data_IF_597094293402
#
_entry.id   IF_597094293402
#
_cell.length_a   1.000
_cell.length_b   1.000
_cell.length_c   1.000
_cell.angle_alpha   90.00
_cell.angle_beta   90.00
_cell.angle_gamma   90.00
#
_symmetry.space_group_name_H-M   'P 1'
#
loop_
_entity.id
_entity.type
_entity.pdbx_description
1 polymer ?
#
# COMPACT_ATOMS: atom_id res chain seq x y z
N UNK A 1 -14.70 -26.60 -16.60
CA UNK A 1 -13.57 -26.67 -15.16
C UNK A 1 -12.46 -25.66 -15.92
N UNK A 2 -12.27 -24.54 -14.72
CA UNK A 2 -11.30 -24.03 -14.67
C UNK A 2 -10.30 -24.95 -14.71
N UNK A 3 -9.21 -25.14 -16.13
CA UNK A 3 -7.86 -25.61 -16.07
C UNK A 3 -6.87 -25.46 -15.40
N UNK A 4 -5.95 -25.84 -14.85
CA UNK A 4 -4.37 -24.93 -14.40
C UNK A 4 -3.64 -24.08 -15.22
N UNK A 5 -4.21 -24.56 -16.71
CA UNK A 5 -3.56 -23.50 -17.87
C UNK A 5 -4.12 -22.07 -17.58
N UNK A 6 -5.53 -22.03 -17.21
CA UNK A 6 -5.75 -20.71 -16.80
C UNK A 6 -5.28 -19.94 -15.49
N UNK A 7 -5.30 -20.67 -14.82
CA UNK A 7 -4.24 -19.76 -13.22
C UNK A 7 -3.40 -19.47 -14.06
N UNK A 8 -2.04 -20.21 -14.36
CA UNK A 8 -1.16 -19.79 -15.22
C UNK A 8 -1.14 -18.74 -15.95
N UNK A 9 -1.92 -18.47 -16.79
CA UNK A 9 -1.97 -17.52 -17.99
C UNK A 9 -2.82 -16.36 -16.72
N UNK A 10 -3.52 -15.96 -16.10
CA UNK A 10 -3.91 -15.18 -14.64
C UNK A 10 -2.73 -14.32 -14.24
N UNK A 11 -1.78 -15.77 -13.41
CA UNK A 11 -0.61 -15.12 -12.80
C UNK A 11 0.09 -14.50 -13.90
N UNK A 12 0.21 -15.50 -15.18
CA UNK A 12 1.35 -14.44 -16.06
C UNK A 12 1.20 -12.98 -16.60
N UNK A 13 -0.32 -12.84 -16.69
CA UNK A 13 -0.76 -11.45 -17.26
C UNK A 13 -0.59 -10.50 -15.45
N UNK A 14 -0.78 -11.17 -14.20
CA UNK A 14 -0.62 -10.40 -13.40
C UNK A 14 1.00 -9.67 -12.89
N UNK A 15 1.99 -10.71 -13.06
CA UNK A 15 3.23 -10.85 -13.31
C UNK A 15 3.71 -9.78 -14.50
N UNK A 16 2.88 -9.86 -16.05
CA UNK A 16 3.58 -8.26 -16.82
C UNK A 16 2.90 -7.23 -16.24
N UNK A 17 1.70 -7.21 -16.16
CA UNK A 17 1.25 -5.99 -15.28
C UNK A 17 1.71 -5.34 -13.99
N UNK A 18 2.66 -6.33 -13.52
CA UNK A 18 3.42 -5.89 -12.41
C UNK A 18 4.36 -5.09 -12.49
N UNK A 19 5.40 -5.94 -13.22
CA UNK A 19 6.84 -5.57 -14.08
C UNK A 19 6.48 -4.36 -14.69
N UNK A 20 5.56 -3.83 -15.86
CA UNK A 20 5.28 -3.04 -16.36
C UNK A 20 4.80 -2.06 -15.55
N UNK A 21 3.86 -1.81 -14.28
CA UNK A 21 3.86 -1.00 -13.52
C UNK A 21 4.67 -0.70 -12.21
N UNK A 22 5.99 -1.33 -11.86
CA UNK A 22 6.78 -1.02 -11.07
C UNK A 22 7.64 -0.18 -12.37
N UNK A 23 8.15 -0.64 -13.61
CA UNK A 23 9.14 -0.19 -14.43
C UNK A 23 8.51 1.28 -14.66
N UNK A 24 6.87 1.73 -15.11
CA UNK A 24 6.64 2.89 -15.19
C UNK A 24 7.18 3.78 -13.70
N UNK A 25 6.60 3.34 -12.53
CA UNK A 25 6.48 3.80 -11.16
C UNK A 25 8.12 3.93 -11.02
N UNK A 26 9.29 3.61 -11.27
CA UNK A 26 10.92 3.92 -11.19
C UNK A 26 10.97 4.74 -12.27
N UNK A 27 10.89 5.05 -13.71
CA UNK A 27 11.00 5.93 -14.27
C UNK A 27 10.10 7.17 -14.06
N UNK A 28 9.54 7.09 -13.44
CA UNK A 28 8.56 8.55 -13.13
C UNK A 28 9.35 9.32 -11.93
N UNK A 29 9.72 8.67 -10.58
CA UNK A 29 10.56 8.55 -10.18
C UNK A 29 11.86 9.30 -10.17
N UNK A 30 12.64 8.52 -11.68
CA UNK A 30 13.88 9.33 -11.43
C UNK A 30 13.62 10.43 -12.40
N UNK A 31 12.57 10.92 -13.32
CA UNK A 31 12.60 11.93 -13.54
C UNK A 31 12.40 12.81 -12.86
N UNK A 32 11.33 12.93 -11.81
CA UNK A 32 11.33 13.92 -10.48
C UNK A 32 12.31 14.30 -10.00
N UNK A 33 13.33 13.00 -9.78
CA UNK A 33 14.38 14.10 -9.18
C UNK A 33 15.19 14.34 -9.76
N UNK A 34 15.49 14.12 -10.55
CA UNK A 34 16.18 14.82 -12.11
C UNK A 34 15.53 16.38 -11.71
N UNK A 35 14.24 16.48 -11.88
CA UNK A 35 13.96 18.07 -11.96
C UNK A 35 14.25 18.96 -10.45
N UNK A 36 13.96 18.00 -9.58
CA UNK A 36 14.88 18.51 -8.60
C UNK A 36 15.61 18.88 -8.14
N UNK A 37 16.92 18.03 -9.24
CA UNK A 37 18.36 18.14 -9.30
C UNK A 37 18.18 19.74 -10.05
N UNK A 38 17.84 19.89 -11.26
CA UNK A 38 17.92 20.92 -12.22
C UNK A 38 17.13 22.02 -11.39
N UNK A 39 16.63 22.47 -10.64
CA UNK A 39 15.74 22.96 -10.26
C UNK A 39 16.28 23.64 -8.93
N UNK A 40 17.85 23.50 -8.39
CA UNK A 40 18.27 23.14 -6.95
C UNK A 40 19.28 24.97 -7.77
N UNK A 41 19.23 25.97 -7.07
CA UNK A 41 19.70 27.05 -7.71
C UNK A 41 21.50 26.74 -7.80
N UNK A 42 22.47 26.90 -8.45
CA UNK A 42 23.81 27.16 -8.40
C UNK A 42 24.42 27.22 -7.17
N UNK A 43 25.12 26.60 -6.66
CA UNK A 43 25.63 26.53 -4.86
C UNK A 43 26.38 27.76 -5.20
N UNK A 44 26.02 28.83 -4.76
CA UNK A 44 26.97 30.01 -4.39
C UNK A 44 28.51 29.89 -3.83
N UNK A 45 29.15 29.62 -4.77
CA UNK A 45 30.52 29.84 -4.62
C UNK A 45 31.03 31.68 -3.64
N UNK A 46 30.93 31.66 -2.54
CA UNK A 46 30.89 32.48 -1.99
C UNK A 46 32.46 33.09 -1.65
N UNK A 47 32.98 33.63 -2.76
CA UNK A 47 34.36 34.25 -3.12
C UNK A 47 33.65 35.46 -3.53
N UNK A 48 34.10 36.58 -2.70
CA UNK A 48 34.63 37.96 -3.26
C UNK A 48 32.88 38.57 -3.16
N UNK A 49 32.71 39.31 -2.01
CA UNK A 49 31.57 40.24 -2.22
C UNK A 49 32.28 41.27 -0.59
N UNK A 50 32.74 42.55 -1.54
CA UNK A 50 33.34 43.42 -0.46
C UNK A 50 32.30 44.18 0.11
N UNK A 51 32.59 44.81 1.64
CA UNK A 51 31.27 45.07 2.52
C UNK A 51 30.74 46.59 1.71
N UNK A 52 29.86 46.62 1.38
CA UNK A 52 28.47 47.72 0.99
C UNK A 52 27.53 47.93 2.13
N UNK A 53 27.60 48.59 2.49
CA UNK A 53 26.98 48.86 3.60
C UNK A 53 25.20 48.72 3.87
N UNK A 54 24.71 47.85 4.07
CA UNK A 54 23.80 47.07 4.16
C UNK A 54 22.54 47.80 5.31
N UNK A 55 21.09 48.62 5.02
CA UNK A 55 20.63 48.74 5.77
C UNK A 55 19.69 47.48 6.64
N UNK A 56 18.98 48.26 7.85
CA UNK A 56 18.62 47.13 8.98
C UNK A 56 17.13 46.84 8.49
N UNK A 57 17.09 46.04 8.01
CA UNK A 57 15.90 45.55 8.06
C UNK A 57 15.56 44.05 7.97
N UNK A 58 14.67 43.64 8.38
CA UNK A 58 14.23 42.60 8.94
C UNK A 58 14.98 41.44 9.16
N UNK A 59 16.18 40.96 9.16
CA UNK A 59 16.87 39.28 8.94
C UNK A 59 15.54 38.27 9.15
N UNK A 60 15.16 37.63 8.92
CA UNK A 60 14.34 36.22 9.00
C UNK A 60 15.39 35.64 9.27
N UNK A 61 14.78 34.44 10.57
CA UNK A 61 15.83 33.39 10.64
C UNK A 61 16.86 32.50 9.52
N UNK A 62 16.24 32.62 8.42
CA UNK A 62 16.72 31.18 7.28
C UNK A 62 17.56 32.31 6.57
N UNK A 63 17.41 33.72 6.62
CA UNK A 63 18.50 34.50 6.34
C UNK A 63 19.79 34.73 7.33
N UNK A 64 19.39 35.03 8.31
CA UNK A 64 20.46 35.10 9.25
C UNK A 64 21.33 33.83 9.05
N UNK A 65 20.63 32.62 9.29
CA UNK A 65 21.48 32.05 9.24
C UNK A 65 23.22 31.48 9.00
N UNK A 66 23.26 31.31 7.42
CA UNK A 66 24.22 31.28 6.59
C UNK A 66 25.13 32.86 7.10
N UNK A 67 25.22 33.47 7.55
CA UNK A 67 25.73 34.68 8.61
C UNK A 67 26.56 34.12 9.41
N UNK A 68 25.82 33.64 10.70
CA UNK A 68 26.24 33.18 11.90
C UNK A 68 27.50 31.55 11.52
N UNK A 69 26.63 30.79 10.78
CA UNK A 69 27.38 28.85 10.77
C UNK A 69 27.44 29.13 9.28
N UNK A 70 28.69 28.27 9.06
CA UNK A 70 29.62 27.59 8.13
C UNK A 70 28.89 26.26 8.33
N UNK A 71 28.72 26.04 7.34
CA UNK A 71 28.35 24.39 6.60
C UNK A 71 29.70 23.45 6.74
N UNK A 72 29.77 22.26 7.60
CA UNK A 72 30.57 21.40 7.05
C UNK A 72 30.42 20.68 6.14
N UNK A 73 31.48 20.49 5.05
CA UNK A 73 31.43 19.67 4.28
C UNK A 73 31.40 18.16 4.06
N UNK A 74 31.85 17.76 5.01
CA UNK A 74 31.73 16.27 5.83
C UNK A 74 30.74 15.50 6.12
N UNK A 75 30.26 16.47 6.97
CA UNK A 75 29.01 15.89 8.03
C UNK A 75 28.03 17.02 7.59
N UNK A 76 27.71 17.87 7.16
CA UNK A 76 26.80 18.84 6.68
C UNK A 76 26.24 19.80 7.90
N UNK A 77 26.66 19.15 9.09
CA UNK A 77 26.10 19.96 10.38
C UNK A 77 26.88 21.67 10.27
N UNK A 78 25.92 22.82 11.02
CA UNK A 78 26.02 24.40 10.80
C UNK A 78 27.49 24.28 11.81
N UNK A 79 28.84 24.92 11.47
CA UNK A 79 29.11 24.71 12.54
C UNK A 79 29.53 26.14 13.04
N UNK A 80 29.71 26.93 14.05
CA UNK A 80 30.00 28.33 14.21
C UNK A 80 30.94 28.56 13.04
N UNK A 81 31.12 30.03 12.77
CA UNK A 81 32.35 30.75 11.93
C UNK A 81 33.14 31.39 13.26
N UNK A 82 34.11 31.36 12.94
CA UNK A 82 35.50 31.97 13.64
C UNK A 82 34.90 33.37 13.62
N UNK A 83 34.73 34.58 12.28
CA UNK A 83 34.24 35.45 12.84
C UNK A 83 33.33 36.10 13.53
N UNK A 84 32.44 35.04 14.81
CA UNK A 84 31.61 35.40 15.78
C UNK A 84 31.64 34.96 16.80
N UNK A 85 32.63 35.25 17.81
CA UNK A 85 32.94 34.12 19.30
C UNK A 85 32.10 34.20 20.42
N UNK A 86 30.99 34.90 20.08
CA UNK A 86 29.59 35.22 21.08
C UNK A 86 28.42 34.03 20.72
N UNK A 87 28.73 33.04 19.87
CA UNK A 87 27.88 32.67 19.21
C UNK A 87 27.79 30.99 20.02
N UNK A 88 26.19 31.32 20.56
CA UNK A 88 26.33 29.73 21.27
C UNK A 88 26.11 28.87 20.65
N UNK A 89 27.13 27.58 21.12
CA UNK A 89 27.07 26.76 20.87
C UNK A 89 26.22 25.57 20.58
N UNK A 90 25.17 25.82 19.55
CA UNK A 90 24.31 25.20 18.78
C UNK A 90 24.43 23.91 18.94
N UNK A 91 24.45 23.03 20.32
CA UNK A 91 24.84 21.87 20.26
C UNK A 91 24.23 21.22 18.98
N UNK A 92 24.82 20.57 18.14
CA UNK A 92 24.79 19.83 17.10
C UNK A 92 23.35 19.61 16.63
N UNK A 93 22.56 20.89 16.30
CA UNK A 93 20.94 20.53 15.37
C UNK A 93 21.40 19.40 14.34
N UNK A 94 21.17 18.21 14.32
CA UNK A 94 21.50 17.00 13.52
C UNK A 94 20.54 17.62 12.08
N UNK A 95 21.33 17.77 10.89
CA UNK A 95 21.07 18.22 9.79
C UNK A 95 19.85 17.14 9.50
N UNK A 96 18.92 17.31 9.55
CA UNK A 96 17.93 16.23 9.35
C UNK A 96 18.12 15.94 7.93
N UNK A 97 18.92 15.63 7.49
CA UNK A 97 19.78 15.28 5.62
C UNK A 97 18.45 15.42 5.06
N UNK A 98 18.14 15.76 4.25
CA UNK A 98 16.46 15.61 3.57
C UNK A 98 16.71 13.89 2.97
N UNK A 99 16.30 13.31 3.67
CA UNK A 99 16.42 11.96 3.35
C UNK A 99 16.38 11.59 2.15
N UNK A 100 17.15 11.23 1.01
CA UNK A 100 17.45 10.75 0.07
C UNK A 100 16.05 9.88 -0.05
N UNK A 101 15.60 10.61 -0.71
CA UNK A 101 13.35 10.37 -1.05
C UNK A 101 13.21 9.17 -1.49
N UNK A 102 13.88 7.85 -1.65
CA UNK A 102 13.66 7.06 -2.38
C UNK A 102 11.86 6.50 -2.53
N UNK A 103 11.51 6.44 -3.87
CA UNK A 103 10.45 6.42 -4.31
C UNK A 103 9.86 5.34 -3.76
N UNK A 104 10.68 3.87 -2.92
CA UNK A 104 10.47 2.87 -2.53
C UNK A 104 9.87 3.10 -1.21
N UNK A 105 9.83 3.94 -0.24
CA UNK A 105 9.86 4.53 0.98
C UNK A 105 8.56 4.65 1.43
N UNK A 106 7.60 3.70 2.43
CA UNK A 106 6.62 3.76 2.39
C UNK A 106 5.40 4.84 1.90
N UNK A 107 5.83 6.07 2.98
CA UNK A 107 4.60 7.42 2.19
C UNK A 107 4.05 7.39 0.66
N UNK A 108 5.61 6.78 -0.41
CA UNK A 108 5.46 6.95 -1.47
C UNK A 108 5.29 5.82 -2.16
N UNK A 109 5.55 5.00 -1.95
CA UNK A 109 5.75 3.69 -3.02
C UNK A 109 3.75 3.32 -2.19
N UNK A 110 2.68 3.61 -1.51
CA UNK A 110 1.61 3.37 -1.23
C UNK A 110 0.47 3.30 -2.66
N UNK A 111 0.95 4.68 -3.06
CA UNK A 111 0.01 4.03 -4.66
C UNK A 111 0.23 3.10 -5.74
N UNK A 112 1.41 3.01 -5.20
CA UNK A 112 2.13 1.38 -6.47
C UNK A 112 1.41 0.30 -5.45
N UNK A 113 1.31 0.43 -4.35
CA UNK A 113 0.87 -1.23 -3.73
C UNK A 113 -0.67 -1.39 -3.93
N UNK A 114 -1.47 0.15 -3.71
CA UNK A 114 -2.55 -0.08 -4.01
C UNK A 114 -2.83 -0.62 -5.43
N UNK A 115 -2.49 0.43 -6.38
CA UNK A 115 -2.33 -0.20 -8.21
C UNK A 115 -2.02 -1.46 -8.24
N UNK A 116 -0.63 -2.24 -7.51
CA UNK A 116 -0.66 -4.06 -7.69
C UNK A 116 -1.81 -4.37 -7.16
N UNK A 117 -2.38 -3.89 -5.98
CA UNK A 117 -3.34 -4.79 -5.32
C UNK A 117 -4.81 -5.08 -5.79
N UNK A 118 -5.14 -3.97 -6.40
CA UNK A 118 -6.33 -3.51 -7.44
C UNK A 118 -6.43 -4.43 -8.67
N UNK A 119 -5.09 -4.34 -9.15
CA UNK A 119 -5.11 -4.97 -9.99
C UNK A 119 -4.93 -7.14 -10.14
N UNK A 120 -4.26 -7.16 -9.22
CA UNK A 120 -4.47 -8.67 -8.86
C UNK A 120 -5.62 -8.98 -8.29
N UNK A 121 -6.69 -8.21 -7.85
CA UNK A 121 -8.02 -8.34 -7.24
C UNK A 121 -8.93 -8.83 -8.50
N UNK A 122 -9.24 -7.15 -9.13
CA UNK A 122 -9.81 -8.19 -10.41
C UNK A 122 -9.31 -8.83 -11.58
N UNK A 123 -8.09 -8.88 -11.82
CA UNK A 123 -7.71 -10.12 -12.26
C UNK A 123 -7.91 -11.65 -12.45
N UNK A 124 -7.60 -11.86 -10.30
CA UNK A 124 -7.73 -13.31 -10.19
C UNK A 124 -9.84 -13.52 -9.40
N UNK A 125 -10.12 -12.33 -10.09
CA UNK A 125 -11.67 -12.14 -9.71
C UNK A 125 -12.56 -12.51 -10.49
N UNK A 126 -11.66 -12.13 -11.46
CA UNK A 126 -13.12 -11.82 -12.85
C UNK A 126 -12.37 -12.27 -14.59
N UNK A 127 -11.06 -13.04 -14.16
CA UNK A 127 -10.53 -13.84 -15.14
C UNK A 127 -10.37 -15.08 -14.85
N UNK A 128 -10.49 -15.56 -16.06
CA UNK A 128 -9.98 -15.90 -17.58
C UNK A 128 -11.76 -14.71 -18.10
N UNK A 129 -11.92 -14.67 -19.08
CA UNK A 129 -13.54 -14.50 -19.40
C UNK A 129 -13.52 -15.49 -20.29
N UNK A 130 -14.27 -16.59 -20.71
CA UNK A 130 -14.56 -17.56 -21.91
C UNK A 130 -14.38 -16.71 -23.03
N UNK A 131 -13.92 -17.47 -23.91
CA UNK A 131 -13.72 -17.00 -25.19
C UNK A 131 -15.16 -17.37 -26.22
N UNK A 132 -15.56 -18.26 -25.87
CA UNK A 132 -16.87 -18.88 -26.41
C UNK A 132 -17.83 -18.78 -25.11
N UNK A 133 -18.67 -17.80 -24.77
CA UNK A 133 -19.70 -18.19 -23.56
C UNK A 133 -20.71 -18.93 -23.80
N UNK A 134 -21.50 -18.82 -25.06
CA UNK A 134 -22.34 -19.94 -25.13
C UNK A 134 -22.10 -21.25 -24.91
N UNK A 135 -20.76 -21.82 -25.07
CA UNK A 135 -20.72 -23.05 -25.00
C UNK A 135 -19.91 -23.45 -23.59
N UNK A 136 -19.55 -22.23 -23.18
CA UNK A 136 -19.24 -22.50 -21.06
C UNK A 136 -20.55 -22.40 -20.64
N UNK A 137 -21.18 -21.71 -20.77
CA UNK A 137 -22.95 -21.58 -20.22
C UNK A 137 -23.68 -22.85 -20.30
N UNK A 138 -23.41 -23.46 -21.58
CA UNK A 138 -24.33 -25.00 -21.64
C UNK A 138 -23.38 -26.11 -20.56
N UNK A 139 -22.12 -25.51 -20.83
CA UNK A 139 -21.51 -26.35 -19.95
C UNK A 139 -21.06 -26.66 -18.30
N UNK A 140 -21.76 -25.25 -17.65
CA UNK A 140 -21.96 -25.08 -16.01
C UNK A 140 -23.40 -25.57 -15.38
N UNK A 141 -22.85 -26.48 -14.52
CA UNK A 141 -24.14 -26.75 -13.84
C UNK A 141 -24.18 -25.97 -12.49
N UNK A 142 -25.26 -24.76 -12.80
CA UNK A 142 -25.09 -24.10 -11.03
C UNK A 142 -25.57 -24.73 -10.13
N UNK A 143 -24.66 -25.00 -9.30
CA UNK A 143 -25.24 -24.68 -7.69
C UNK A 143 -24.52 -23.77 -6.68
N UNK A 144 -25.60 -22.85 -6.64
CA UNK A 144 -25.51 -21.66 -5.83
C UNK A 144 -25.09 -21.89 -4.58
N UNK A 145 -24.15 -21.41 -3.87
CA UNK A 145 -24.42 -21.72 -2.28
C UNK A 145 -24.38 -20.32 -1.28
N UNK A 146 -26.05 -20.63 -1.29
CA UNK A 146 -26.41 -19.89 -0.56
C UNK A 146 -26.72 -20.14 1.42
N UNK A 147 -25.69 -21.35 1.97
CA UNK A 147 -25.99 -21.92 2.96
C UNK A 147 -24.45 -21.30 3.58
N UNK A 148 -24.50 -19.95 4.35
CA UNK A 148 -23.25 -19.76 5.11
C UNK A 148 -22.44 -21.35 5.76
N UNK A 149 -21.33 -21.02 5.76
CA UNK A 149 -20.64 -22.46 6.40
C UNK A 149 -21.11 -23.83 5.20
N UNK A 150 -21.32 -23.80 3.96
CA UNK A 150 -22.19 -24.47 3.35
C UNK A 150 -20.22 -25.63 2.87
N UNK A 151 -19.58 -24.44 2.43
CA UNK A 151 -18.17 -25.15 1.49
C UNK A 151 -17.21 -25.56 2.63
N UNK A 152 -16.97 -25.62 3.93
CA UNK A 152 -16.96 -25.81 5.17
C UNK A 152 -17.45 -27.73 5.16
N UNK A 153 -18.58 -27.57 5.15
CA UNK A 153 -19.43 -28.59 5.57
C UNK A 153 -19.06 -29.80 3.75
N UNK A 154 -19.24 -28.93 3.08
CA UNK A 154 -18.57 -29.86 2.10
C UNK A 154 -17.10 -30.30 1.72
N UNK A 155 -15.92 -29.69 2.19
CA UNK A 155 -14.69 -30.26 2.27
C UNK A 155 -14.81 -31.35 3.00
N UNK A 156 -15.47 -31.27 4.26
CA UNK A 156 -15.70 -32.19 5.07
C UNK A 156 -16.16 -33.51 5.19
N UNK A 157 -17.07 -33.31 4.12
CA UNK A 157 -17.86 -34.21 3.34
C UNK A 157 -17.36 -34.99 2.59
N UNK A 158 -16.09 -33.82 1.52
CA UNK A 158 -15.70 -34.67 0.21
C UNK A 158 -14.01 -34.96 1.24
N UNK A 159 -14.28 -35.51 2.32
CA UNK A 159 -12.60 -36.01 2.63
C UNK A 159 -13.10 -36.70 3.41
N UNK A 160 -14.58 -37.19 3.94
CA UNK A 160 -14.97 -38.50 4.21
C UNK A 160 -15.07 -39.36 3.32
N UNK A 161 -15.50 -39.25 2.25
CA UNK A 161 -15.59 -39.59 0.68
C UNK A 161 -14.18 -39.72 -0.27
N UNK A 162 -13.30 -39.74 0.48
CA UNK A 162 -12.06 -40.59 0.09
C UNK A 162 -11.47 -39.23 -1.14
N UNK A 163 -12.23 -38.05 -1.72
CA UNK A 163 -12.32 -37.63 -2.71
C UNK A 163 -11.21 -36.25 -2.11
N UNK A 164 -9.98 -36.71 -1.65
CA UNK A 164 -8.93 -35.69 -0.88
C UNK A 164 -8.07 -34.73 -1.61
N UNK A 165 -8.20 -34.85 -3.40
CA UNK A 165 -8.06 -33.83 -4.45
C UNK A 165 -8.91 -32.52 -4.27
N UNK A 166 -10.38 -33.23 -4.64
CA UNK A 166 -11.41 -32.48 -4.36
C UNK A 166 -11.18 -31.22 -2.90
N UNK A 167 -11.49 -32.02 -2.35
CA UNK A 167 -11.22 -31.37 -0.87
C UNK A 167 -10.14 -30.55 -0.43
N UNK A 168 -8.65 -30.64 -0.94
CA UNK A 168 -8.02 -29.27 -1.03
C UNK A 168 -7.64 -28.62 -1.48
N UNK A 169 -8.53 -28.73 -3.16
CA UNK A 169 -9.05 -27.59 -3.80
C UNK A 169 -9.83 -26.51 -3.34
N UNK A 170 -11.03 -27.44 -2.89
CA UNK A 170 -11.91 -26.16 -1.89
C UNK A 170 -11.54 -25.79 -1.41
N UNK A 171 -10.30 -26.26 -0.14
CA UNK A 171 -9.64 -25.72 0.94
C UNK A 171 -8.79 -24.79 0.81
N UNK A 172 -8.18 -24.71 -0.38
CA UNK A 172 -7.33 -24.15 -1.27
C UNK A 172 -7.98 -22.40 -1.29
N UNK A 173 -8.83 -22.96 -2.24
CA UNK A 173 -9.87 -21.61 -2.49
C UNK A 173 -10.29 -20.65 -1.65
N UNK A 174 -10.76 -21.27 -0.43
CA UNK A 174 -11.10 -20.73 0.92
C UNK A 174 -10.02 -19.51 1.82
N UNK A 175 -8.94 -20.91 1.95
CA UNK A 175 -7.37 -20.06 2.33
C UNK A 175 -7.13 -18.61 1.25
N UNK A 176 -7.01 -18.79 -0.05
CA UNK A 176 -7.21 -18.02 -1.12
C UNK A 176 -7.48 -16.58 -1.03
N UNK A 177 -9.15 -16.68 -0.83
CA UNK A 177 -10.22 -15.80 -0.60
C UNK A 177 -9.73 -14.96 0.82
N UNK A 178 -9.25 -15.54 1.56
CA UNK A 178 -8.71 -14.84 3.07
C UNK A 178 -7.22 -14.29 2.65
N UNK A 179 -6.96 -14.65 1.78
CA UNK A 179 -5.24 -13.92 1.72
C UNK A 179 -5.62 -12.73 0.62
N UNK A 180 -6.56 -12.89 -0.26
CA UNK A 180 -6.68 -11.95 -1.39
C UNK A 180 -7.17 -10.28 -0.86
N UNK A 181 -7.61 -10.75 0.27
CA UNK A 181 -8.43 -9.83 1.18
C UNK A 181 -8.18 -9.35 2.34
N UNK A 182 -7.09 -9.48 2.59
CA UNK A 182 -5.68 -9.45 3.55
C UNK A 182 -4.91 -7.78 3.52
N UNK A 183 -4.82 -7.93 2.08
CA UNK A 183 -4.03 -6.54 1.65
C UNK A 183 -5.06 -5.51 1.89
N UNK A 184 -6.07 -5.62 1.37
CA UNK A 184 -7.05 -4.46 1.60
C UNK A 184 -7.46 -3.96 2.85
N UNK A 185 -7.39 -4.72 3.98
CA UNK A 185 -7.32 -4.31 5.31
C UNK A 185 -5.94 -3.30 5.89
N UNK A 186 -4.69 -4.17 5.23
CA UNK A 186 -3.59 -3.49 5.73
C UNK A 186 -3.00 -2.08 4.73
N UNK A 187 -3.48 -1.94 3.89
CA UNK A 187 -3.13 -1.04 2.73
C UNK A 187 -4.11 0.01 3.33
N UNK A 188 -5.91 -0.61 3.39
CA UNK A 188 -6.54 0.65 3.78
C UNK A 188 -6.28 1.55 5.72
N UNK A 189 -5.51 0.68 6.41
CA UNK A 189 -5.05 0.86 7.78
C UNK A 189 -3.94 1.70 7.85
N UNK A 190 -2.55 1.23 6.69
CA UNK A 190 -1.65 2.20 6.18
C UNK A 190 -1.86 3.44 5.86
N UNK A 191 -2.39 3.33 5.18
CA UNK A 191 -3.30 4.78 4.32
C UNK A 191 -3.88 5.86 5.79
N UNK A 192 -4.56 5.19 6.08
CA UNK A 192 -5.39 6.03 7.05
C UNK A 192 -4.34 6.82 8.33
N UNK A 193 -3.36 6.15 8.58
CA UNK A 193 -2.28 6.29 9.92
C UNK A 193 -1.79 7.02 9.17
N UNK A 194 -0.84 7.04 7.36
CA UNK A 194 -0.01 8.08 6.75
C UNK A 194 -0.60 9.16 6.85
N UNK A 195 -2.25 9.32 6.83
CA UNK A 195 -2.98 10.88 6.31
C UNK A 195 -3.25 11.14 7.39
N UNK A 196 -3.66 10.76 9.05
CA UNK A 196 -3.28 10.93 10.02
C UNK A 196 -2.03 11.76 10.47
N UNK A 197 -0.99 11.14 10.04
CA UNK A 197 0.10 11.32 11.20
C UNK A 197 0.75 12.97 9.80
N UNK A 198 -0.01 13.23 9.02
CA UNK A 198 0.51 14.18 8.20
C UNK A 198 -0.54 15.33 8.63
N UNK A 199 -1.85 14.99 8.90
CA UNK A 199 -3.11 16.57 10.02
C UNK A 199 -1.95 16.62 11.13
N UNK A 200 -1.65 16.12 12.10
CA UNK A 200 -1.71 15.96 12.96
C UNK A 200 -0.13 16.79 12.85
N UNK A 201 0.82 16.53 11.84
CA UNK A 201 1.84 17.13 12.08
C UNK A 201 1.16 18.91 11.16
N UNK A 202 0.53 19.28 11.08
CA UNK A 202 -0.01 20.63 11.02
C UNK A 202 -0.09 21.10 12.56
N UNK A 203 -0.75 20.52 13.22
CA UNK A 203 -1.27 20.90 14.56
C UNK A 203 -0.80 20.56 15.69
N UNK A 204 0.59 20.45 15.82
CA UNK A 204 1.29 20.45 16.60
C UNK A 204 1.22 21.44 18.30
N UNK A 205 1.19 20.38 19.60
CA UNK A 205 1.75 20.05 20.56
C UNK A 205 2.85 18.76 20.35
N UNK A 206 3.11 19.03 21.08
CA UNK A 206 4.44 17.08 20.79
C UNK A 206 4.44 16.72 21.98
N UNK A 207 3.65 15.19 21.12
CA UNK A 207 3.32 14.19 21.91
C UNK A 207 4.17 12.71 21.13
N UNK A 208 5.58 11.89 20.84
CA UNK A 208 5.82 11.37 19.85
C UNK A 208 5.54 9.82 20.55
N UNK A 209 5.10 9.90 21.15
CA UNK A 209 4.33 8.48 22.02
C UNK A 209 3.06 7.88 21.13
N UNK A 210 2.43 8.50 20.33
CA UNK A 210 1.39 7.44 19.65
C UNK A 210 0.94 6.49 18.91
N UNK A 211 2.24 6.00 18.23
CA UNK A 211 2.36 4.77 17.52
C UNK A 211 1.91 4.17 17.87
N UNK A 212 1.85 3.26 19.67
CA UNK A 212 1.28 2.33 19.40
C UNK A 212 -0.04 1.92 20.38
N UNK A 213 -0.96 3.25 19.78
CA UNK A 213 -2.31 2.73 20.46
C UNK A 213 -3.14 1.47 19.43
N UNK A 214 -3.97 0.99 20.34
CA UNK A 214 -4.56 -0.17 19.50
C UNK A 214 -5.48 0.43 18.78
N UNK A 215 -5.78 -0.09 17.68
CA UNK A 215 -6.90 0.13 16.49
C UNK A 215 -8.15 -0.25 17.43
N UNK A 216 -9.07 1.35 17.18
CA UNK A 216 -10.24 1.31 17.87
C UNK A 216 -11.31 0.66 16.86
N UNK A 217 -12.34 -0.81 18.08
CA UNK A 217 -12.65 -1.03 17.02
C UNK A 217 -13.38 -1.13 16.39
N UNK A 218 -14.23 0.62 16.57
CA UNK A 218 -15.66 1.22 15.41
C UNK A 218 -14.89 1.10 14.34
N UNK A 219 -12.83 1.48 14.20
CA UNK A 219 -12.49 1.65 12.65
C UNK A 219 -12.16 0.17 12.14
N UNK A 220 -11.68 -0.85 13.30
CA UNK A 220 -11.96 -2.39 12.73
C UNK A 220 -13.13 -2.72 12.23
N UNK A 221 -14.63 -2.29 12.76
CA UNK A 221 -15.84 -2.33 11.96
C UNK A 221 -15.78 -2.03 10.75
N UNK A 222 -15.50 -0.63 10.39
CA UNK A 222 -15.18 0.28 8.98
C UNK A 222 -14.88 -0.67 8.09
N UNK A 223 -13.70 -0.86 8.34
CA UNK A 223 -12.39 -1.63 7.49
C UNK A 223 -13.28 -3.11 7.20
N UNK A 224 -13.68 -3.81 8.03
CA UNK A 224 -14.49 -4.84 8.03
C UNK A 224 -15.64 -4.48 6.71
N UNK A 225 -16.82 -3.75 7.23
CA UNK A 225 -17.75 -3.32 6.18
C UNK A 225 -17.49 -2.83 5.11
N UNK A 226 -16.12 -1.94 4.78
CA UNK A 226 -15.83 -1.82 3.55
C UNK A 226 -15.33 -2.92 2.79
N UNK A 227 -14.85 -4.24 3.16
CA UNK A 227 -14.21 -5.10 2.85
C UNK A 227 -15.19 -5.89 2.28
N UNK A 228 -16.58 -6.44 3.14
CA UNK A 228 -17.72 -7.06 2.99
C UNK A 228 -18.19 -6.69 1.82
N UNK A 229 -18.40 -5.05 1.68
CA UNK A 229 -19.33 -4.08 0.63
C UNK A 229 -18.43 -4.48 -1.00
N UNK A 230 -16.84 -5.01 -0.55
CA UNK A 230 -16.40 -5.03 -1.69
C UNK A 230 -16.34 -6.02 -2.14
N UNK A 231 -16.37 -7.45 -1.48
CA UNK A 231 -17.02 -8.85 -1.42
C UNK A 231 -18.14 -8.94 -2.49
N UNK A 232 -19.24 -8.29 -1.83
CA UNK A 232 -20.33 -8.81 -2.02
C UNK A 232 -20.53 -7.89 -3.70
N UNK A 233 -19.85 -6.50 -4.09
CA UNK A 233 -19.28 -5.80 -5.34
C UNK A 233 -19.38 -7.16 -6.16
N UNK A 234 -17.69 -8.02 -5.90
CA UNK A 234 -17.11 -9.08 -6.64
C UNK A 234 -18.39 -10.13 -6.86
N UNK A 235 -18.88 -10.75 -6.24
CA UNK A 235 -19.89 -11.80 -6.41
C UNK A 235 -21.36 -11.34 -7.21
N UNK A 236 -21.79 -9.94 -7.02
CA UNK A 236 -22.60 -9.08 -7.88
C UNK A 236 -22.20 -9.29 -9.28
N UNK A 237 -20.99 -8.58 -9.51
CA UNK A 237 -20.61 -8.87 -10.50
C UNK A 237 -20.45 -10.30 -11.81
N UNK A 238 -19.96 -11.06 -10.78
CA UNK A 238 -19.87 -12.15 -11.15
C UNK A 238 -21.26 -12.90 -11.55
N UNK A 239 -22.30 -12.51 -10.44
CA UNK A 239 -23.75 -13.11 -10.54
C UNK A 239 -24.34 -12.71 -12.07
N UNK A 240 -23.98 -11.24 -12.35
CA UNK A 240 -24.25 -10.99 -13.65
C UNK A 240 -23.80 -10.84 -14.46
N UNK A 241 -23.14 -11.93 -14.72
CA UNK A 241 -21.69 -12.15 -15.84
C UNK A 241 -21.11 -10.79 -16.18
N UNK A 242 -20.86 -9.88 -15.20
CA UNK A 242 -19.87 -8.79 -15.67
C UNK A 242 -20.93 -7.90 -15.98
N UNK A 243 -22.21 -7.23 -15.61
CA UNK A 243 -23.00 -6.62 -16.33
C UNK A 243 -23.83 -6.96 -17.46
N UNK A 244 -23.82 -8.15 -17.76
CA UNK A 244 -24.70 -8.85 -19.30
C UNK A 244 -23.62 -8.89 -20.24
N UNK A 245 -22.22 -9.02 -20.26
CA UNK A 245 -21.03 -9.42 -20.94
C UNK A 245 -21.23 -11.01 -20.93
N UNK A 246 -21.41 -11.39 -20.03
CA UNK A 246 -21.79 -12.78 -20.53
C UNK A 246 -23.20 -13.45 -20.18
N UNK A 247 -24.08 -14.17 -21.02
CA UNK A 247 -25.38 -14.62 -21.06
C UNK A 247 -25.76 -15.10 -19.55
N UNK A 248 -24.61 -15.55 -19.06
CA UNK A 248 -24.77 -16.46 -18.09
C UNK A 248 -24.00 -16.04 -16.64
N UNK A 249 -24.63 -16.52 -15.43
CA UNK A 249 -23.45 -16.31 -14.06
C UNK A 249 -22.19 -17.45 -14.46
N UNK A 250 -21.33 -16.99 -14.76
CA UNK A 250 -20.10 -16.70 -15.36
C UNK A 250 -19.11 -17.42 -14.50
N UNK A 251 -19.39 -17.30 -12.96
CA UNK A 251 -18.64 -17.97 -11.60
C UNK A 251 -20.24 -18.65 -10.61
N UNK A 252 -20.15 -19.02 -9.76
CA UNK A 252 -21.03 -19.63 -8.92
C UNK A 252 -20.97 -18.71 -7.55
N UNK A 253 -21.59 -18.12 -7.47
CA UNK A 253 -22.18 -17.27 -6.40
C UNK A 253 -22.24 -18.21 -4.66
N UNK A 254 -21.14 -17.86 -4.06
CA UNK A 254 -20.88 -18.05 -3.02
C UNK A 254 -20.76 -17.32 -1.77
N UNK A 255 -21.87 -17.31 -0.75
CA UNK A 255 -21.69 -16.61 0.72
C UNK A 255 -20.87 -16.61 1.65
N UNK A 256 -19.90 -17.69 1.30
CA UNK A 256 -18.89 -18.15 2.26
C UNK A 256 -17.76 -17.24 1.31
N UNK A 257 -17.80 -17.00 0.19
CA UNK A 257 -16.77 -16.08 -0.67
C UNK A 257 -16.65 -14.89 0.37
N UNK A 258 -17.79 -14.40 0.63
CA UNK A 258 -18.11 -12.79 1.44
C UNK A 258 -17.83 -13.07 2.63
N UNK A 259 -17.70 -14.48 3.50
CA UNK A 259 -17.73 -14.36 4.89
C UNK A 259 -15.48 -14.09 4.94
N UNK A 260 -15.22 -14.96 4.01
CA UNK A 260 -13.74 -15.58 3.94
C UNK A 260 -12.96 -14.38 3.45
N UNK A 261 -13.40 -13.34 2.44
CA UNK A 261 -13.27 -12.41 2.40
C UNK A 261 -12.83 -11.56 3.35
N UNK A 262 -14.23 -11.31 4.10
CA UNK A 262 -14.24 -10.44 5.29
C UNK A 262 -13.17 -10.54 6.55
N UNK A 263 -13.36 -12.28 6.54
CA UNK A 263 -12.25 -11.78 7.27
C UNK A 263 -10.77 -12.40 7.35
N UNK A 264 -10.50 -12.16 5.75
CA UNK A 264 -9.05 -11.59 4.95
C UNK A 264 -9.34 -10.32 5.77
N UNK A 265 -10.19 -9.16 5.34
CA UNK A 265 -9.89 -7.55 5.91
C UNK A 265 -9.46 -7.61 7.21
N UNK A 266 -10.60 -8.28 7.92
CA UNK A 266 -10.11 -7.93 9.09
C UNK A 266 -8.71 -8.82 9.95
N UNK A 267 -7.93 -9.93 9.41
CA UNK A 267 -6.75 -9.93 9.28
C UNK A 267 -5.75 -8.97 9.19
N UNK A 268 -5.80 -8.84 7.99
CA UNK A 268 -5.18 -7.54 7.22
C UNK A 268 -4.94 -5.98 8.47
N UNK A 269 -6.18 -5.77 8.83
CA UNK A 269 -6.47 -4.63 9.69
C UNK A 269 -5.02 -4.71 10.72
N UNK A 270 -5.55 -6.01 11.47
CA UNK A 270 -4.89 -6.66 12.69
C UNK A 270 -2.84 -7.08 12.72
N UNK A 271 -2.82 -7.72 11.06
CA UNK A 271 -1.65 -8.36 11.28
C UNK A 271 -0.43 -6.96 10.70
N UNK A 272 -0.48 -6.24 10.21
CA UNK A 272 -0.06 -4.76 10.10
C UNK A 272 0.71 -4.23 10.95
N UNK A 273 0.12 -3.85 11.88
CA UNK A 273 0.74 -3.17 13.16
C UNK A 273 1.75 -4.23 13.95
N UNK A 274 1.33 -5.52 14.17
CA UNK A 274 2.06 -6.78 14.36
C UNK A 274 3.43 -6.47 13.33
N UNK A 275 3.18 -6.41 12.68
CA UNK A 275 4.23 -7.17 11.32
C UNK A 275 5.48 -5.36 11.58
N UNK A 276 4.56 -4.22 11.62
CA UNK A 276 5.43 -3.06 11.59
C UNK A 276 6.18 -2.74 12.81
N UNK A 277 5.13 -3.31 14.24
CA UNK A 277 6.16 -3.63 15.27
C UNK A 277 7.66 -4.48 15.12
N UNK A 278 7.51 -5.45 14.60
CA UNK A 278 8.45 -6.46 14.81
C UNK A 278 9.79 -6.17 13.90
N UNK A 279 9.63 -5.54 12.49
CA UNK A 279 9.85 -4.89 11.36
C UNK A 279 10.97 -4.07 12.07
N UNK A 280 10.84 -3.44 13.38
CA UNK A 280 11.58 -2.21 13.93
C UNK A 280 13.39 -3.08 14.32
N UNK A 281 13.11 -4.63 14.32
CA UNK A 281 14.65 -5.30 14.61
C UNK A 281 15.11 -5.45 13.24
N UNK A 282 15.12 -5.00 12.10
CA UNK A 282 15.44 -5.12 10.62
C UNK A 282 16.49 -3.48 10.07
N UNK A 283 16.53 -3.13 11.19
CA UNK A 283 17.06 -1.58 11.02
C UNK A 283 18.14 -1.09 12.23
N UNK A 284 18.58 -1.99 12.51
CA UNK A 284 19.76 -2.14 13.47
C UNK A 284 21.20 -2.17 12.38
#
# INVERSE_FOLDING_TARGET
MYTAINWAMDAGLYAAVTVLTCALWWLLGRRADRARLRGRPPRATSHDEAPGHASHDQLTVSKALPLIYRRSKRTGALLPREDNPHTPTTAEIPVVAARASSMWRLPRALPLAWILYLAGLLIFTLLPIPSDPVAACAAIIHWDNYMPFGSLAAVADQFRDGEHLRGTLYALSILLNIALFVPLGALAETTWRIRRARQAREDLPTDGGRLARSIPTRRVLVWIAIGALVSCLIEFTQYTGLFGIVPCTYRVVDIDDVITNTIGTYLGVRLLPLIARNARFMGA
#
